data_IF_492613331768
#
_entry.id   IF_492613331768
#
_cell.length_a   1.000
_cell.length_b   1.000
_cell.length_c   1.000
_cell.angle_alpha   90.00
_cell.angle_beta   90.00
_cell.angle_gamma   90.00
#
_symmetry.space_group_name_H-M   'P 1'
#
loop_
_entity.id
_entity.type
_entity.pdbx_description
1 polymer ?
#
# COMPACT_ATOMS: atom_id res chain seq x y z
N UNK A 1 -30.27 24.46 60.41
CA UNK A 1 -29.83 24.71 59.33
C UNK A 1 -29.91 23.23 58.93
N UNK A 2 -30.75 22.60 58.23
CA UNK A 2 -31.09 21.53 57.43
C UNK A 2 -30.25 20.98 56.54
N UNK A 3 -29.24 20.37 56.62
CA UNK A 3 -28.62 19.04 55.96
C UNK A 3 -29.55 18.90 54.82
N UNK A 4 -29.95 18.96 53.73
CA UNK A 4 -30.81 18.09 52.67
C UNK A 4 -29.27 17.61 51.69
N UNK A 5 -29.31 16.29 52.39
CA UNK A 5 -28.41 15.32 51.93
C UNK A 5 -29.42 14.43 50.79
N UNK A 6 -28.71 14.56 49.60
CA UNK A 6 -29.51 14.04 48.77
C UNK A 6 -29.36 12.39 48.90
N UNK A 7 -30.13 11.98 49.30
CA UNK A 7 -30.27 10.42 49.64
C UNK A 7 -30.55 9.98 48.07
N UNK A 8 -29.32 9.97 47.06
CA UNK A 8 -28.94 9.58 45.84
C UNK A 8 -29.64 7.95 45.84
N UNK A 9 -30.93 7.59 45.22
CA UNK A 9 -31.97 6.58 45.02
C UNK A 9 -30.94 5.31 43.81
N UNK A 10 -30.99 3.80 44.72
CA UNK A 10 -30.39 2.91 43.51
C UNK A 10 -30.67 2.98 42.07
N UNK A 11 -31.78 3.78 41.70
CA UNK A 11 -32.05 3.28 40.01
C UNK A 11 -31.31 4.07 38.86
N UNK A 12 -30.48 4.81 39.21
CA UNK A 12 -29.18 5.45 38.22
C UNK A 12 -28.38 4.24 37.82
N UNK A 13 -27.73 3.60 39.45
CA UNK A 13 -26.54 2.78 39.51
C UNK A 13 -27.60 1.41 39.20
N UNK A 14 -28.51 1.01 39.22
CA UNK A 14 -29.63 -0.34 38.29
C UNK A 14 -29.80 0.04 37.23
N UNK A 15 -30.01 0.96 36.64
CA UNK A 15 -30.04 1.22 34.67
C UNK A 15 -28.50 0.79 34.62
N UNK A 16 -27.46 1.69 35.23
CA UNK A 16 -26.45 1.48 34.83
C UNK A 16 -25.94 -0.11 34.12
N UNK A 17 -26.02 -0.79 34.90
CA UNK A 17 -25.94 -2.17 35.31
C UNK A 17 -27.04 -3.10 34.42
N UNK A 18 -28.28 -2.40 34.30
CA UNK A 18 -28.90 -2.92 33.33
C UNK A 18 -28.71 -2.96 32.12
N UNK A 19 -28.19 -1.71 31.52
CA UNK A 19 -27.27 -1.50 30.50
C UNK A 19 -26.16 -2.43 29.68
N UNK A 20 -25.61 -2.25 30.89
CA UNK A 20 -24.13 -3.12 30.93
C UNK A 20 -24.58 -4.55 30.81
N UNK A 21 -25.60 -5.24 31.63
CA UNK A 21 -25.91 -6.54 30.68
C UNK A 21 -26.35 -6.60 29.53
N UNK A 22 -27.46 -5.82 29.03
CA UNK A 22 -27.58 -6.13 27.59
C UNK A 22 -26.52 -5.79 26.62
N UNK A 23 -25.40 -4.85 27.30
CA UNK A 23 -24.69 -4.78 26.53
C UNK A 23 -23.72 -6.04 26.64
N UNK A 24 -23.43 -6.88 27.01
CA UNK A 24 -22.69 -7.93 27.60
C UNK A 24 -23.04 -9.07 26.66
N UNK A 25 -25.02 -9.26 26.62
CA UNK A 25 -25.91 -10.53 26.16
C UNK A 25 -25.36 -9.91 24.43
N UNK A 26 -25.18 -8.78 24.22
CA UNK A 26 -25.10 -8.52 22.38
C UNK A 26 -23.02 -8.79 22.11
N UNK A 27 -22.47 -8.71 22.93
CA UNK A 27 -21.14 -8.93 22.63
C UNK A 27 -20.82 -10.15 22.80
N UNK A 28 -20.91 -11.08 23.61
CA UNK A 28 -21.04 -12.31 24.17
C UNK A 28 -21.86 -13.50 22.78
N UNK A 29 -22.67 -13.17 21.94
CA UNK A 29 -22.59 -13.33 20.60
C UNK A 29 -21.70 -13.45 20.03
N UNK A 30 -20.26 -12.98 20.06
CA UNK A 30 -19.82 -12.42 19.46
C UNK A 30 -19.53 -12.67 17.53
N UNK A 31 -20.23 -11.23 17.79
CA UNK A 31 -21.03 -10.93 16.24
C UNK A 31 -19.89 -10.50 15.69
N UNK A 32 -19.34 -9.14 15.81
CA UNK A 32 -18.25 -8.72 15.33
C UNK A 32 -17.06 -9.61 14.97
N UNK A 33 -16.64 -10.81 15.38
CA UNK A 33 -15.83 -11.77 14.63
C UNK A 33 -16.08 -12.54 13.55
N UNK A 34 -17.63 -13.07 13.50
CA UNK A 34 -18.22 -13.38 12.18
C UNK A 34 -18.48 -12.41 11.07
N UNK A 35 -18.48 -11.15 11.32
CA UNK A 35 -17.92 -10.12 10.43
C UNK A 35 -17.30 -10.38 9.87
N UNK A 36 -15.94 -9.70 10.79
CA UNK A 36 -14.44 -10.32 10.41
C UNK A 36 -14.27 -11.16 9.54
N UNK A 37 -14.69 -12.28 10.14
CA UNK A 37 -14.04 -13.78 9.06
C UNK A 37 -14.86 -13.51 7.87
N UNK A 38 -16.02 -12.85 8.00
CA UNK A 38 -16.64 -12.64 6.40
C UNK A 38 -16.02 -12.12 5.59
N UNK A 39 -16.01 -10.95 6.03
CA UNK A 39 -14.98 -9.37 5.53
C UNK A 39 -13.61 -10.51 4.79
N UNK A 40 -12.65 -10.53 5.43
CA UNK A 40 -11.76 -11.31 5.35
C UNK A 40 -11.59 -12.49 4.19
N UNK A 41 -12.93 -13.39 3.97
CA UNK A 41 -13.19 -14.49 3.25
C UNK A 41 -13.77 -13.47 2.05
N UNK A 42 -14.04 -12.34 1.65
CA UNK A 42 -14.51 -11.72 0.81
C UNK A 42 -12.94 -11.19 0.04
N UNK A 43 -11.79 -10.64 1.16
CA UNK A 43 -10.52 -9.83 0.56
C UNK A 43 -9.76 -10.79 0.00
N UNK A 44 -9.74 -12.17 1.09
CA UNK A 44 -9.02 -13.82 0.06
C UNK A 44 -9.70 -14.12 -1.15
N UNK A 45 -10.48 -14.44 -1.64
CA UNK A 45 -11.63 -14.15 -2.70
C UNK A 45 -11.23 -13.68 -4.01
N UNK A 46 -11.09 -11.92 -3.65
CA UNK A 46 -10.96 -11.08 -4.66
C UNK A 46 -9.55 -10.93 -4.61
N UNK A 47 -8.38 -11.75 -4.20
CA UNK A 47 -6.87 -11.36 -4.78
C UNK A 47 -6.91 -12.22 -5.99
N UNK A 48 -7.02 -13.07 -6.10
CA UNK A 48 -6.75 -14.00 -7.66
C UNK A 48 -7.30 -13.17 -9.01
N UNK A 49 -8.75 -12.32 -8.34
CA UNK A 49 -8.94 -11.62 -9.49
C UNK A 49 -8.55 -10.58 -9.66
N UNK A 50 -7.75 -9.92 -9.11
CA UNK A 50 -7.43 -8.21 -8.75
C UNK A 50 -6.15 -8.93 -9.64
N UNK A 51 -5.08 -9.82 -9.27
CA UNK A 51 -3.77 -10.02 -9.52
C UNK A 51 -4.05 -10.29 -11.43
N UNK A 52 -5.26 -11.10 -11.23
CA UNK A 52 -5.33 -11.56 -13.06
C UNK A 52 -5.68 -10.39 -13.47
N UNK A 53 -6.09 -9.44 -12.96
CA UNK A 53 -6.23 -7.98 -13.96
C UNK A 53 -5.23 -7.37 -14.21
N UNK A 54 -4.35 -7.28 -13.31
CA UNK A 54 -3.05 -6.49 -13.72
C UNK A 54 -2.41 -7.10 -14.28
N UNK A 55 -2.31 -8.88 -14.39
CA UNK A 55 -1.57 -9.46 -15.44
C UNK A 55 -1.88 -9.47 -17.17
N UNK A 56 -3.44 -9.24 -16.91
CA UNK A 56 -3.66 -8.66 -18.28
C UNK A 56 -3.95 -7.65 -18.92
N UNK A 57 -3.21 -6.82 -17.94
CA UNK A 57 -2.78 -5.28 -18.66
C UNK A 57 -1.58 -5.20 -18.86
N UNK A 58 -0.81 -6.11 -18.35
CA UNK A 58 0.38 -6.36 -18.89
C UNK A 58 1.54 -5.80 -17.50
N UNK A 59 1.50 -6.42 -16.14
CA UNK A 59 1.98 -6.31 -15.07
C UNK A 59 2.57 -7.70 -14.88
N UNK A 60 4.01 -7.49 -15.61
CA UNK A 60 5.04 -8.83 -15.62
C UNK A 60 5.77 -9.25 -14.42
N UNK A 61 6.25 -8.61 -12.97
CA UNK A 61 6.82 -8.47 -12.85
C UNK A 61 6.02 -9.19 -10.90
N UNK A 62 7.15 -9.72 -10.10
CA UNK A 62 6.53 -10.07 -8.46
C UNK A 62 5.91 -11.45 -9.12
N UNK A 63 5.81 -12.45 -9.93
CA UNK A 63 5.73 -13.85 -10.22
C UNK A 63 5.72 -14.36 -9.21
N UNK A 64 6.12 -14.18 -7.71
CA UNK A 64 5.66 -14.78 -6.72
C UNK A 64 4.23 -14.41 -5.63
N UNK A 65 3.24 -13.73 -6.35
CA UNK A 65 2.48 -13.51 -5.75
C UNK A 65 1.18 -14.10 -6.17
N UNK A 66 1.58 -15.06 -6.96
CA UNK A 66 0.97 -16.24 -7.60
C UNK A 66 0.82 -16.95 -5.83
N UNK A 67 1.69 -17.97 -5.70
CA UNK A 67 2.35 -18.52 -4.98
C UNK A 67 1.60 -18.05 -3.66
N UNK A 68 2.17 -16.50 -3.34
CA UNK A 68 1.62 -16.31 -2.17
C UNK A 68 -0.09 -15.74 -2.05
N UNK A 69 -0.48 -16.16 -3.25
CA UNK A 69 -2.06 -16.33 -3.19
C UNK A 69 -2.86 -17.72 -2.77
N UNK A 70 -1.92 -18.29 -3.12
CA UNK A 70 -2.45 -19.80 -3.58
C UNK A 70 -2.09 -20.28 -1.80
N UNK A 71 -1.25 -19.81 -0.81
CA UNK A 71 -0.62 -20.35 -0.19
C UNK A 71 -1.49 -19.57 1.19
N UNK A 72 -1.65 -18.75 1.08
CA UNK A 72 -2.82 -17.39 2.09
C UNK A 72 -4.35 -18.25 1.29
N UNK A 73 -4.62 -18.46 0.71
CA UNK A 73 -6.34 -19.19 0.29
C UNK A 73 -6.18 -20.70 1.21
N UNK A 74 -5.48 -21.19 0.57
CA UNK A 74 -5.25 -22.82 1.38
C UNK A 74 -4.96 -22.66 3.30
N UNK A 75 -4.67 -21.60 3.64
CA UNK A 75 -4.38 -21.53 4.94
C UNK A 75 -5.73 -20.84 5.68
N UNK A 76 -6.12 -20.05 4.84
CA UNK A 76 -7.16 -19.67 5.26
C UNK A 76 -8.53 -20.28 5.20
N UNK A 77 -8.18 -21.32 3.82
CA UNK A 77 -9.72 -22.60 4.46
C UNK A 77 -9.34 -23.09 5.30
N UNK A 78 -8.29 -23.40 5.84
CA UNK A 78 -8.38 -24.29 7.49
C UNK A 78 -8.49 -23.38 8.23
N UNK A 79 -8.14 -22.12 8.62
CA UNK A 79 -8.22 -21.01 9.29
C UNK A 79 -10.00 -21.12 10.35
N UNK A 80 -10.27 -20.58 9.05
CA UNK A 80 -11.69 -19.87 9.08
C UNK A 80 -12.41 -21.36 9.35
N UNK A 81 -12.48 -22.15 9.10
CA UNK A 81 -13.29 -23.69 9.39
C UNK A 81 -13.20 -23.84 11.23
N UNK A 82 -11.73 -22.99 11.36
CA UNK A 82 -11.17 -23.59 13.11
C UNK A 82 -12.07 -22.41 13.93
N UNK A 83 -11.77 -21.42 12.82
CA UNK A 83 -12.66 -20.49 14.20
C UNK A 83 -13.87 -20.02 13.69
N UNK A 84 -14.39 -20.47 12.99
CA UNK A 84 -16.11 -21.02 13.24
C UNK A 84 -16.83 -21.71 13.90
N UNK A 85 -15.70 -22.64 13.98
CA UNK A 85 -16.23 -24.20 15.22
C UNK A 85 -15.99 -23.02 16.77
N UNK A 86 -14.89 -22.66 16.76
CA UNK A 86 -14.01 -22.30 18.04
C UNK A 86 -15.28 -21.11 18.59
N UNK A 87 -15.73 -20.45 17.90
CA UNK A 87 -16.68 -19.04 17.66
C UNK A 87 -18.02 -19.93 18.47
N UNK A 88 -18.72 -20.65 17.59
CA UNK A 88 -19.89 -21.72 18.08
C UNK A 88 -19.45 -22.02 19.60
N UNK A 89 -18.31 -22.69 19.75
CA UNK A 89 -17.79 -23.12 21.36
C UNK A 89 -18.32 -22.56 21.86
N UNK A 90 -17.25 -20.96 22.33
CA UNK A 90 -17.40 -19.94 23.21
C UNK A 90 -18.42 -19.03 23.00
N UNK A 91 -19.57 -19.27 22.24
CA UNK A 91 -21.12 -18.81 22.24
C UNK A 91 -21.69 -19.46 23.39
N UNK A 92 -21.48 -21.22 22.84
CA UNK A 92 -22.49 -22.24 24.54
C UNK A 92 -21.60 -21.94 25.37
N UNK A 93 -20.39 -21.97 25.83
CA UNK A 93 -19.42 -21.66 26.80
C UNK A 93 -20.05 -20.38 28.00
N UNK A 94 -20.06 -19.36 26.90
CA UNK A 94 -20.96 -17.86 27.67
C UNK A 94 -22.38 -17.55 28.16
N UNK A 95 -22.71 -18.97 27.55
CA UNK A 95 -24.22 -18.56 27.60
C UNK A 95 -24.56 -18.50 28.97
N UNK A 96 -24.41 -19.54 29.97
CA UNK A 96 -24.65 -20.00 31.59
C UNK A 96 -24.02 -18.70 32.04
N UNK A 97 -22.61 -17.97 31.68
CA UNK A 97 -22.16 -17.24 32.34
C UNK A 97 -22.81 -15.81 32.17
N UNK A 98 -23.26 -15.56 30.99
CA UNK A 98 -24.22 -14.21 30.90
C UNK A 98 -25.88 -14.68 31.36
N UNK A 99 -26.07 -15.44 31.00
CA UNK A 99 -28.03 -16.05 31.67
C UNK A 99 -27.85 -15.46 33.34
N UNK A 100 -26.58 -15.93 34.23
CA UNK A 100 -26.70 -15.69 35.47
C UNK A 100 -26.47 -14.25 35.92
N UNK A 101 -25.50 -13.54 35.17
CA UNK A 101 -24.74 -12.28 35.17
C UNK A 101 -26.46 -10.79 34.74
N UNK A 102 -27.29 -11.84 33.66
CA UNK A 102 -28.46 -11.42 33.56
C UNK A 102 -29.82 -11.32 35.01
N UNK A 103 -29.52 -12.39 35.73
CA UNK A 103 -30.38 -12.79 36.56
C UNK A 103 -29.78 -12.04 37.79
N UNK A 104 -29.00 -12.00 37.95
CA UNK A 104 -28.52 -10.98 38.98
C UNK A 104 -28.72 -9.93 39.08
N UNK A 105 -28.78 -8.86 37.56
CA UNK A 105 -29.01 -7.38 37.40
C UNK A 105 -30.99 -7.63 37.36
N UNK A 106 -31.44 -8.50 36.69
CA UNK A 106 -32.79 -8.78 37.27
C UNK A 106 -33.16 -8.48 38.61
N UNK A 107 -32.61 -9.42 39.29
CA UNK A 107 -32.74 -9.43 41.26
C UNK A 107 -32.43 -8.27 41.74
N UNK A 108 -31.68 -7.29 41.19
CA UNK A 108 -31.82 -5.62 41.66
C UNK A 108 -32.79 -4.86 41.94
N UNK A 109 -34.00 -5.16 40.46
CA UNK A 109 -35.36 -4.68 40.54
C UNK A 109 -36.06 -3.97 42.26
N UNK A 110 -35.59 -5.52 43.36
CA UNK A 110 -35.73 -4.84 44.18
C UNK A 110 -35.75 -3.99 45.26
N UNK A 111 -34.67 -3.19 44.78
CA UNK A 111 -33.74 -2.45 45.58
C UNK A 111 -34.73 -0.92 44.55
N UNK A 112 -35.59 -0.93 43.56
CA UNK A 112 -35.87 0.59 43.24
C UNK A 112 -36.43 1.20 43.60
N UNK A 113 -36.08 2.77 44.19
CA UNK A 113 -36.78 3.28 45.01
C UNK A 113 -36.26 3.30 46.19
N UNK A 114 -35.03 2.68 46.65
CA UNK A 114 -34.62 2.55 47.77
C UNK A 114 -33.16 3.37 47.88
N UNK A 115 -32.90 3.96 49.18
CA UNK A 115 -31.34 4.29 49.37
C UNK A 115 -30.28 3.67 48.62
N UNK A 116 -29.55 4.30 48.43
CA UNK A 116 -28.42 3.69 47.64
C UNK A 116 -27.29 2.94 48.67
N UNK A 117 -27.22 3.36 50.17
CA UNK A 117 -26.68 2.22 50.76
C UNK A 117 -27.26 0.97 51.22
N UNK A 118 -28.69 0.80 51.18
CA UNK A 118 -29.87 -0.25 51.00
C UNK A 118 -28.73 -1.23 49.92
N UNK A 119 -29.19 -1.06 48.96
CA UNK A 119 -28.50 -1.40 47.89
C UNK A 119 -27.29 -1.93 47.43
N UNK A 120 -26.05 -0.75 48.35
CA UNK A 120 -25.03 -1.16 47.84
C UNK A 120 -24.11 -2.12 47.96
N UNK A 121 -24.21 -2.87 48.63
CA UNK A 121 -23.86 -4.46 48.86
C UNK A 121 -24.09 -5.02 47.69
N UNK A 122 -25.67 -5.19 47.05
CA UNK A 122 -25.94 -5.99 46.18
C UNK A 122 -25.46 -5.11 44.89
N UNK A 123 -25.48 -3.80 44.63
CA UNK A 123 -24.83 -3.31 43.42
C UNK A 123 -23.78 -4.03 43.52
N UNK A 124 -22.88 -3.80 44.12
CA UNK A 124 -21.20 -4.19 44.24
C UNK A 124 -21.10 -5.75 43.65
N UNK A 125 -22.06 -6.52 44.35
CA UNK A 125 -22.08 -8.15 43.96
C UNK A 125 -22.36 -8.33 41.87
N UNK A 126 -23.02 -7.67 42.00
CA UNK A 126 -23.49 -7.56 40.65
C UNK A 126 -23.11 -7.33 39.59
N UNK A 127 -21.96 -6.10 40.20
CA UNK A 127 -20.68 -5.17 39.42
C UNK A 127 -19.96 -6.13 39.39
N UNK A 128 -19.36 -6.69 40.45
CA UNK A 128 -18.28 -8.21 40.14
C UNK A 128 -19.03 -8.65 39.07
N UNK A 129 -19.91 -9.22 39.08
CA UNK A 129 -20.33 -10.76 38.15
C UNK A 129 -20.00 -10.08 36.92
N UNK A 130 -20.55 -8.70 36.72
CA UNK A 130 -20.91 -8.10 35.35
C UNK A 130 -19.26 -8.24 34.85
N UNK A 131 -18.25 -7.40 35.59
CA UNK A 131 -16.70 -7.61 35.23
C UNK A 131 -16.48 -8.44 35.29
N UNK A 132 -16.71 -10.06 35.87
CA UNK A 132 -16.36 -11.41 35.47
C UNK A 132 -16.41 -11.81 34.06
N UNK A 133 -18.05 -11.86 33.61
CA UNK A 133 -18.27 -12.18 32.88
C UNK A 133 -18.01 -11.31 31.42
N UNK A 134 -17.87 -10.04 31.66
CA UNK A 134 -16.91 -9.26 30.27
C UNK A 134 -15.65 -9.47 30.36
N UNK A 135 -14.54 -10.04 31.52
CA UNK A 135 -13.10 -10.57 31.04
C UNK A 135 -13.26 -11.87 30.41
N UNK A 136 -14.62 -13.23 30.43
CA UNK A 136 -14.74 -13.92 29.84
C UNK A 136 -15.08 -13.83 28.10
N UNK A 137 -15.96 -12.52 27.78
CA UNK A 137 -16.10 -12.48 26.52
C UNK A 137 -14.85 -11.80 26.38
N UNK A 138 -14.45 -10.98 26.60
CA UNK A 138 -12.91 -10.20 26.58
C UNK A 138 -12.07 -11.59 25.71
N UNK A 139 -11.84 -12.49 26.70
CA UNK A 139 -10.82 -13.57 26.50
C UNK A 139 -11.13 -14.33 25.28
N UNK A 140 -12.77 -14.71 24.94
CA UNK A 140 -12.89 -15.30 24.41
C UNK A 140 -13.08 -14.77 22.87
N UNK A 141 -13.19 -13.21 22.96
CA UNK A 141 -13.00 -12.72 21.73
C UNK A 141 -11.36 -12.56 20.90
N UNK A 142 -10.16 -12.52 21.94
CA UNK A 142 -8.86 -12.49 21.88
C UNK A 142 -8.29 -13.88 21.23
N UNK A 143 -9.26 -15.22 22.34
CA UNK A 143 -8.76 -16.49 21.48
C UNK A 143 -8.84 -16.62 20.49
N UNK A 144 -10.32 -16.17 19.44
CA UNK A 144 -10.69 -16.59 18.55
C UNK A 144 -10.49 -15.40 17.22
N UNK A 145 -9.66 -13.83 17.62
CA UNK A 145 -9.64 -13.38 16.94
C UNK A 145 -7.55 -13.51 16.83
N UNK A 146 -6.96 -14.19 17.75
CA UNK A 146 -5.13 -14.60 17.43
C UNK A 146 -5.45 -15.85 16.72
N UNK A 147 -6.62 -16.75 16.15
CA UNK A 147 -6.16 -17.71 15.03
C UNK A 147 -6.75 -17.04 13.70
N UNK A 148 -6.43 -15.96 13.41
CA UNK A 148 -6.77 -15.67 12.28
C UNK A 148 -5.69 -14.20 11.85
N UNK A 149 -5.44 -13.54 13.02
CA UNK A 149 -4.49 -12.27 12.77
C UNK A 149 -3.50 -12.50 12.08
N UNK A 150 -2.68 -14.02 12.20
CA UNK A 150 -1.37 -13.61 11.06
C UNK A 150 -2.47 -13.43 9.61
N UNK A 151 -3.36 -14.35 9.39
CA UNK A 151 -4.18 -14.55 7.78
C UNK A 151 -4.71 -13.17 7.30
N UNK A 152 -4.94 -12.29 8.03
CA UNK A 152 -5.50 -11.38 8.16
C UNK A 152 -4.13 -10.28 7.30
N UNK A 153 -3.14 -10.43 8.59
CA UNK A 153 -1.89 -9.45 8.27
C UNK A 153 -0.74 -9.28 7.03
N UNK A 154 -0.75 -11.26 6.35
CA UNK A 154 -0.60 -11.47 5.09
C UNK A 154 -1.86 -11.37 4.13
N UNK A 155 -2.96 -11.03 4.24
CA UNK A 155 -3.84 -10.73 2.98
C UNK A 155 -3.58 -9.29 2.98
N UNK A 156 -3.79 -8.30 4.27
CA UNK A 156 -3.74 -7.16 4.30
C UNK A 156 -1.70 -6.70 3.38
N UNK A 157 -0.96 -7.38 3.39
CA UNK A 157 0.36 -6.97 2.74
C UNK A 157 0.17 -7.65 1.52
N UNK A 158 -0.38 -8.78 1.04
CA UNK A 158 -0.73 -8.98 -0.55
C UNK A 158 -1.43 -8.30 -1.42
N UNK A 159 -2.76 -7.66 -0.70
CA UNK A 159 -3.32 -7.00 -1.21
C UNK A 159 -2.69 -5.40 -1.40
N UNK A 160 -2.33 -5.07 -0.57
CA UNK A 160 -0.88 -3.88 -0.82
C UNK A 160 -0.15 -3.45 -2.07
N UNK A 161 0.19 -5.34 -2.19
CA UNK A 161 1.22 -5.24 -3.05
C UNK A 161 0.58 -5.52 -4.32
N UNK A 162 -0.23 -5.93 -4.49
CA UNK A 162 -0.91 -6.04 -5.88
C UNK A 162 -1.93 -5.35 -6.13
N UNK A 163 -2.48 -3.48 -5.13
CA UNK A 163 -3.04 -2.88 -5.51
C UNK A 163 -1.95 -1.55 -5.91
N UNK A 164 -0.62 -1.94 -5.29
CA UNK A 164 0.50 -1.02 -5.69
C UNK A 164 0.97 -1.07 -7.50
N UNK A 165 0.63 -2.41 -7.87
CA UNK A 165 0.41 -3.09 -9.19
C UNK A 165 -0.16 -2.52 -10.11
N UNK A 166 -1.52 -2.46 -9.48
CA UNK A 166 -2.64 -1.80 -10.38
C UNK A 166 -2.57 -0.33 -10.16
N UNK A 167 -1.76 0.45 -9.60
CA UNK A 167 -1.73 1.96 -9.00
C UNK A 167 -0.52 2.64 -10.04
N UNK A 168 0.53 1.57 -10.29
CA UNK A 168 1.96 1.77 -11.36
C UNK A 168 0.94 1.75 -12.79
N UNK A 169 -0.20 0.63 -12.63
CA UNK A 169 -0.60 0.53 -14.74
C UNK A 169 -1.63 1.57 -14.80
N UNK A 170 -2.42 2.06 -13.65
CA UNK A 170 -2.87 3.74 -13.96
C UNK A 170 -2.40 4.53 -14.41
N UNK A 171 -1.02 4.93 -13.76
CA UNK A 171 -0.63 5.89 -14.04
C UNK A 171 0.49 5.73 -15.03
N UNK A 172 0.71 4.48 -15.27
CA UNK A 172 1.51 4.31 -17.17
C UNK A 172 0.26 4.42 -18.22
N UNK A 173 -1.50 3.89 -17.97
CA UNK A 173 -2.01 4.17 -19.11
C UNK A 173 -2.46 5.68 -18.85
N UNK A 174 -2.07 6.58 -18.18
CA UNK A 174 -2.24 8.09 -18.26
C UNK A 174 -1.50 8.57 -17.90
N UNK A 175 0.07 8.32 -19.06
CA UNK A 175 1.04 9.01 -19.40
C UNK A 175 1.08 10.15 -20.48
N UNK A 176 1.93 11.12 -20.33
CA UNK A 176 2.06 12.07 -21.97
C UNK A 176 2.82 11.53 -22.46
N UNK A 177 3.88 10.30 -22.18
CA UNK A 177 4.14 9.78 -23.94
C UNK A 177 3.99 8.12 -23.58
N UNK A 178 4.91 7.71 -24.63
CA UNK A 178 4.97 6.01 -25.19
C UNK A 178 5.66 5.14 -24.43
N UNK A 179 5.41 3.99 -23.94
CA UNK A 179 6.30 2.84 -23.47
C UNK A 179 6.32 2.28 -24.72
N UNK A 180 7.85 1.92 -24.75
CA UNK A 180 8.80 1.02 -25.88
C UNK A 180 7.73 -0.70 -25.89
N UNK A 181 7.74 -1.28 -27.20
CA UNK A 181 7.48 -2.30 -27.15
C UNK A 181 8.25 -3.07 -26.11
N UNK A 182 7.35 -4.10 -25.60
CA UNK A 182 7.78 -5.09 -24.46
C UNK A 182 8.55 -4.25 -23.36
N UNK A 183 8.42 -2.62 -23.04
CA UNK A 183 8.76 -2.38 -21.90
C UNK A 183 7.93 -2.40 -20.99
N UNK A 184 8.04 -2.91 -19.66
CA UNK A 184 7.33 -3.63 -18.35
C UNK A 184 7.34 -2.46 -17.35
N UNK A 185 6.67 -1.62 -16.53
CA UNK A 185 6.77 -1.02 -15.47
C UNK A 185 7.29 -1.68 -14.26
N UNK A 186 8.34 -1.53 -13.85
CA UNK A 186 8.56 -1.35 -12.60
C UNK A 186 7.78 -1.42 -11.46
N UNK A 187 8.24 -0.04 -11.31
CA UNK A 187 7.29 0.97 -9.80
C UNK A 187 7.52 2.58 -10.62
N UNK A 188 6.33 3.27 -9.99
CA UNK A 188 6.45 4.60 -9.89
C UNK A 188 6.48 5.38 -8.52
N UNK A 189 6.63 6.97 -8.67
CA UNK A 189 6.46 7.41 -7.33
C UNK A 189 6.16 8.47 -7.57
N UNK A 190 5.53 9.60 -6.93
CA UNK A 190 6.03 10.86 -7.01
C UNK A 190 6.87 11.80 -6.59
N UNK A 191 7.27 12.30 -7.19
CA UNK A 191 8.89 13.02 -6.91
C UNK A 191 8.71 14.79 -8.11
N UNK A 192 10.01 15.60 -7.13
CA UNK A 192 10.18 16.46 -7.65
C UNK A 192 11.38 16.93 -7.70
N UNK A 193 11.54 17.33 -9.10
CA UNK A 193 12.89 17.22 -9.63
C UNK A 193 13.76 18.30 -9.20
N UNK A 194 14.93 18.39 -8.58
CA UNK A 194 15.45 19.68 -7.93
C UNK A 194 16.43 20.08 -9.20
N UNK A 195 15.88 20.90 -10.12
CA UNK A 195 16.95 21.30 -11.57
C UNK A 195 18.10 22.47 -10.85
N UNK A 196 19.55 22.20 -11.04
CA UNK A 196 20.38 22.56 -10.58
C UNK A 196 20.40 22.91 -9.02
N UNK A 197 19.94 21.75 -8.19
CA UNK A 197 19.36 21.64 -6.66
C UNK A 197 19.42 22.87 -6.16
N UNK A 198 18.40 23.19 -6.71
CA UNK A 198 17.48 24.50 -6.08
C UNK A 198 16.31 24.16 -5.05
N UNK A 199 16.04 24.25 -4.54
CA UNK A 199 14.99 23.78 -3.30
C UNK A 199 13.24 23.93 -4.02
N UNK A 200 13.13 24.31 -5.00
CA UNK A 200 12.20 24.17 -5.66
C UNK A 200 12.23 23.91 -7.44
N UNK A 201 11.18 22.77 -7.74
CA UNK A 201 11.25 22.40 -9.11
C UNK A 201 10.17 21.70 -9.59
N UNK A 202 9.83 21.20 -10.69
CA UNK A 202 8.63 20.67 -11.43
C UNK A 202 8.33 19.30 -10.30
N UNK A 203 7.17 19.17 -10.17
CA UNK A 203 6.78 18.05 -9.41
C UNK A 203 5.65 17.16 -10.50
N UNK A 204 6.22 15.93 -10.62
CA UNK A 204 5.37 14.97 -11.01
C UNK A 204 5.53 13.02 -10.93
N UNK A 205 5.88 12.86 -11.58
CA UNK A 205 5.92 11.06 -11.72
C UNK A 205 7.13 10.54 -12.17
N UNK A 206 8.20 10.00 -11.53
CA UNK A 206 9.38 8.89 -11.52
C UNK A 206 8.83 7.62 -11.66
N UNK A 207 9.10 7.40 -13.36
CA UNK A 207 8.81 5.55 -13.54
C UNK A 207 10.01 5.56 -13.94
N UNK A 208 9.55 4.12 -13.43
CA UNK A 208 11.09 2.76 -13.42
C UNK A 208 10.46 1.45 -14.36
N UNK A 209 11.02 1.36 -15.40
CA UNK A 209 10.78 0.42 -16.25
C UNK A 209 12.45 -0.87 -15.95
N UNK A 210 11.82 -2.00 -16.48
CA UNK A 210 13.06 -2.53 -16.88
C UNK A 210 13.69 -2.22 -18.23
N UNK A 211 13.75 -1.11 -18.88
CA UNK A 211 14.59 -0.76 -19.81
C UNK A 211 15.38 1.23 -19.44
N UNK A 212 14.45 1.91 -18.78
CA UNK A 212 14.90 3.42 -18.59
C UNK A 212 13.81 4.05 -17.17
N UNK A 213 14.64 5.25 -16.79
CA UNK A 213 14.10 5.96 -15.69
C UNK A 213 13.56 7.22 -16.67
N UNK A 214 12.34 7.66 -16.09
CA UNK A 214 11.57 8.47 -16.86
C UNK A 214 10.61 9.72 -15.98
N UNK A 215 10.74 10.94 -16.19
CA UNK A 215 10.33 11.56 -15.08
C UNK A 215 9.49 12.52 -16.23
N UNK A 216 7.97 12.61 -15.70
CA UNK A 216 7.39 13.03 -16.14
C UNK A 216 6.60 13.81 -15.11
N UNK A 217 6.73 15.81 -15.61
CA UNK A 217 5.96 16.73 -14.61
C UNK A 217 4.52 16.39 -14.78
N UNK A 218 3.89 16.53 -13.71
CA UNK A 218 2.55 16.42 -13.45
C UNK A 218 2.14 17.09 -12.38
N UNK A 219 1.82 18.45 -13.12
CA UNK A 219 1.44 18.99 -11.27
C UNK A 219 0.12 20.30 -12.35
N UNK A 220 -0.33 21.12 -11.11
CA UNK A 220 -1.07 21.96 -11.51
C UNK A 220 -0.70 23.57 -11.60
N UNK A 221 -0.59 24.13 -12.24
CA UNK A 221 0.35 25.64 -12.32
C UNK A 221 -0.60 26.24 -12.81
N UNK A 222 -0.87 27.91 -11.92
CA UNK A 222 -1.34 28.94 -11.58
C UNK A 222 -1.15 29.66 -13.28
N UNK A 223 -2.02 30.02 -13.93
CA UNK A 223 -1.95 30.92 -15.31
C UNK A 223 -1.95 32.40 -15.21
N UNK A 224 -2.90 32.72 -13.98
CA UNK A 224 -2.76 34.66 -13.44
C UNK A 224 -3.03 34.39 -11.79
N UNK A 225 -2.14 34.86 -11.15
CA UNK A 225 -1.99 36.02 -10.26
C UNK A 225 -2.78 37.13 -10.42
N UNK A 226 -4.01 37.82 -9.86
CA UNK A 226 -4.69 38.79 -9.24
C UNK A 226 -5.13 39.07 -8.09
N UNK A 227 -4.21 40.27 -7.68
CA UNK A 227 -4.23 40.44 -6.58
C UNK A 227 -4.17 39.23 -5.13
N UNK A 228 -3.14 38.42 -5.61
CA UNK A 228 -2.79 36.73 -4.31
C UNK A 228 -4.00 35.89 -4.53
N UNK A 229 -5.12 36.13 -5.48
CA UNK A 229 -5.84 34.89 -5.61
C UNK A 229 -5.60 34.12 -7.00
N UNK A 230 -5.36 33.28 -6.72
CA UNK A 230 -5.00 31.68 -8.31
C UNK A 230 -6.77 32.36 -8.91
N UNK A 231 -7.22 32.76 -10.31
CA UNK A 231 -8.21 32.60 -11.07
C UNK A 231 -8.02 31.74 -12.14
N UNK A 232 -6.98 31.04 -12.15
CA UNK A 232 -6.78 29.79 -13.22
C UNK A 232 -5.94 28.45 -12.72
N UNK A 233 -5.88 27.79 -12.90
CA UNK A 233 -4.59 27.06 -13.18
C UNK A 233 -5.11 25.49 -14.70
N UNK A 234 -3.98 25.12 -14.78
CA UNK A 234 -3.85 24.50 -15.86
C UNK A 234 -2.81 23.26 -15.34
N UNK A 235 -2.93 22.15 -16.16
CA UNK A 235 -2.52 20.91 -15.31
C UNK A 235 -1.52 20.87 -16.39
N UNK A 236 -0.26 20.98 -16.19
CA UNK A 236 1.19 20.52 -16.85
C UNK A 236 1.03 19.25 -16.77
N UNK A 237 1.65 18.33 -18.13
CA UNK A 237 1.90 16.72 -17.95
C UNK A 237 2.47 16.81 -19.18
N UNK A 238 4.10 16.50 -19.15
CA UNK A 238 5.23 16.20 -20.12
C UNK A 238 6.18 15.49 -19.31
N UNK A 239 6.62 15.22 -20.46
CA UNK A 239 8.18 14.07 -20.42
C UNK A 239 9.27 14.59 -20.42
N UNK A 240 10.04 15.34 -19.11
CA UNK A 240 11.30 16.47 -18.77
C UNK A 240 11.99 15.68 -19.43
N UNK A 241 12.83 14.43 -18.85
CA UNK A 241 13.85 13.65 -19.40
C UNK A 241 13.31 11.85 -19.22
N UNK A 242 13.93 11.29 -19.68
CA UNK A 242 14.51 9.64 -20.18
C UNK A 242 16.20 9.41 -19.84
N UNK A 243 16.53 8.51 -19.14
CA UNK A 243 17.84 7.98 -18.97
C UNK A 243 17.40 6.28 -18.90
N UNK A 244 18.00 5.67 -20.21
CA UNK A 244 18.06 4.54 -20.40
C UNK A 244 18.74 3.67 -19.12
N UNK A 245 18.39 2.35 -18.68
CA UNK A 245 19.46 1.80 -17.94
C UNK A 245 20.83 1.79 -18.04
N UNK A 246 21.13 1.49 -19.00
CA UNK A 246 22.50 1.08 -19.10
C UNK A 246 23.81 2.63 -19.26
N UNK A 247 23.03 3.73 -19.09
CA UNK A 247 23.01 4.75 -18.86
C UNK A 247 23.11 5.46 -17.78
N UNK A 248 22.56 4.37 -16.82
CA UNK A 248 23.23 4.76 -15.80
C UNK A 248 24.76 4.64 -14.83
N UNK A 249 25.60 5.99 -14.17
CA UNK A 249 26.55 5.41 -13.89
C UNK A 249 27.09 5.60 -12.24
N UNK A 250 25.72 6.30 -11.90
CA UNK A 250 25.76 6.41 -10.23
C UNK A 250 24.06 6.80 -9.85
N UNK A 251 23.65 6.02 -8.98
CA UNK A 251 22.36 6.34 -8.07
C UNK A 251 22.90 6.21 -6.60
N UNK A 252 22.40 6.78 -5.98
CA UNK A 252 22.62 7.32 -4.49
C UNK A 252 21.51 7.55 -3.97
N UNK A 253 20.67 6.98 -2.63
CA UNK A 253 19.92 7.59 -2.07
C UNK A 253 20.66 8.68 -0.66
N UNK A 254 19.98 9.55 -0.38
CA UNK A 254 19.78 9.93 1.18
C UNK A 254 18.90 10.49 1.66
N UNK A 255 18.97 10.82 2.95
CA UNK A 255 17.94 11.20 3.66
C UNK A 255 18.67 12.33 4.35
N UNK A 256 17.47 13.67 4.03
CA UNK A 256 17.65 15.14 4.84
C UNK A 256 16.94 15.29 5.96
N UNK A 257 17.59 15.67 6.93
CA UNK A 257 16.25 16.07 8.25
C UNK A 257 16.00 17.99 7.65
N UNK A 258 14.39 18.34 7.72
CA UNK A 258 14.40 20.03 7.33
C UNK A 258 13.87 20.41 8.80
N UNK A 259 13.29 19.65 9.59
CA UNK A 259 12.96 19.88 11.01
C UNK A 259 12.76 18.71 12.18
N UNK A 260 12.46 18.44 13.47
CA UNK A 260 12.69 17.46 13.96
C UNK A 260 11.76 16.45 13.63
N UNK A 261 10.88 16.54 12.61
CA UNK A 261 9.53 15.82 12.43
C UNK A 261 9.58 15.71 10.75
N UNK A 262 10.26 15.88 10.36
CA UNK A 262 10.13 15.94 8.75
C UNK A 262 11.46 15.33 8.14
N UNK A 263 11.68 14.85 6.98
CA UNK A 263 12.67 14.09 6.41
C UNK A 263 12.17 14.27 4.62
N UNK A 264 13.56 14.40 4.65
CA UNK A 264 13.83 14.34 2.92
C UNK A 264 14.14 13.33 2.36
N UNK A 265 13.29 12.66 1.68
CA UNK A 265 14.15 11.62 0.75
C UNK A 265 14.47 11.70 -0.40
N UNK A 266 15.67 11.91 -0.70
CA UNK A 266 16.59 12.35 -2.12
C UNK A 266 17.41 11.01 -2.72
N UNK A 267 17.01 11.51 -3.87
CA UNK A 267 17.78 10.00 -5.20
C UNK A 267 18.56 10.77 -6.08
N UNK A 268 19.44 10.87 -5.88
CA UNK A 268 21.15 11.70 -7.14
C UNK A 268 21.16 10.17 -7.99
N UNK A 269 20.70 10.80 -9.36
CA UNK A 269 21.04 9.92 -10.46
C UNK A 269 22.36 10.69 -11.58
N UNK A 270 23.09 9.96 -11.79
CA UNK A 270 24.45 10.58 -13.05
C UNK A 270 23.95 9.39 -13.90
N UNK A 271 23.92 10.01 -15.07
CA UNK A 271 23.69 9.09 -16.32
C UNK A 271 24.65 9.72 -17.32
N UNK A 272 25.64 9.17 -18.08
CA UNK A 272 26.02 9.07 -19.49
C UNK A 272 25.47 9.19 -20.70
N UNK A 273 25.54 9.74 -21.91
CA UNK A 273 25.32 9.73 -22.99
C UNK A 273 24.49 8.46 -23.47
N UNK A 274 23.45 7.73 -24.11
CA UNK A 274 22.46 9.05 -24.48
C UNK A 274 21.54 9.56 -23.78
N UNK A 275 21.71 9.34 -22.53
CA UNK A 275 20.52 10.19 -21.44
C UNK A 275 20.32 11.42 -21.49
N UNK A 276 19.11 11.94 -21.82
CA UNK A 276 18.38 13.68 -21.83
C UNK A 276 18.97 14.18 -20.83
N UNK A 277 19.47 13.64 -19.36
CA UNK A 277 19.99 14.35 -18.46
C UNK A 277 21.33 13.64 -18.20
N UNK A 278 22.26 14.26 -17.14
CA UNK A 278 22.80 14.37 -17.15
C UNK A 278 23.67 14.12 -15.59
N UNK A 279 22.50 14.91 -15.08
CA UNK A 279 22.28 14.49 -13.55
C UNK A 279 20.88 15.23 -12.88
N UNK A 280 20.36 14.28 -12.29
CA UNK A 280 19.24 14.52 -12.03
C UNK A 280 19.48 14.67 -10.06
N UNK A 281 18.87 15.37 -9.59
CA UNK A 281 18.45 15.02 -8.41
C UNK A 281 16.25 15.21 -7.80
N UNK A 282 16.06 13.84 -7.51
CA UNK A 282 15.15 13.76 -6.89
C UNK A 282 14.56 14.31 -5.84
N UNK A 283 13.50 14.87 -4.84
CA UNK A 283 12.78 14.33 -3.54
C UNK A 283 11.68 13.17 -3.96
N UNK A 284 11.54 12.44 -3.16
CA UNK A 284 10.89 11.19 -3.41
C UNK A 284 10.04 11.00 -2.63
N UNK A 285 8.39 11.27 -2.74
CA UNK A 285 7.28 10.39 -1.63
C UNK A 285 7.66 9.48 -0.98
N UNK A 286 8.49 8.46 -1.17
CA UNK A 286 8.91 7.02 -0.66
C UNK A 286 10.27 7.19 -0.32
N UNK A 287 10.61 5.97 0.22
CA UNK A 287 11.74 5.60 0.82
C UNK A 287 12.89 5.76 -0.47
N UNK A 288 14.10 6.56 -0.44
CA UNK A 288 14.86 6.67 -1.23
C UNK A 288 16.05 5.49 -1.10
N UNK A 289 16.27 4.78 -0.51
CA UNK A 289 16.98 3.83 -0.09
C UNK A 289 16.02 2.44 -1.10
N UNK A 290 14.80 2.15 -0.41
CA UNK A 290 14.13 1.45 -1.42
C UNK A 290 14.24 1.59 -2.95
N UNK A 291 14.28 2.55 -3.69
CA UNK A 291 13.93 3.09 -4.79
C UNK A 291 15.17 2.92 -5.58
N UNK A 292 16.44 2.62 -4.60
CA UNK A 292 17.91 2.95 -5.11
C UNK A 292 17.99 1.43 -4.88
N UNK A 293 17.60 0.23 -4.12
CA UNK A 293 17.68 -1.05 -4.11
C UNK A 293 17.07 -1.57 -5.44
N UNK A 294 15.72 -0.86 -5.81
CA UNK A 294 15.17 -1.46 -6.91
C UNK A 294 15.80 -1.27 -7.94
N UNK A 295 15.92 0.03 -8.02
CA UNK A 295 16.86 0.35 -9.28
C UNK A 295 18.21 -0.38 -9.64
N UNK A 296 18.75 -0.53 -8.82
CA UNK A 296 20.09 -1.65 -8.65
C UNK A 296 19.38 -2.94 -9.34
N UNK A 297 18.45 -3.91 -8.67
CA UNK A 297 17.94 -5.25 -9.16
C UNK A 297 17.62 -4.61 -10.74
N UNK A 298 16.99 -3.61 -11.34
CA UNK A 298 16.62 -3.49 -12.86
C UNK A 298 18.14 -2.99 -13.66
N UNK A 299 19.36 -2.70 -13.12
CA UNK A 299 20.62 -2.58 -13.44
C UNK A 299 21.20 -4.08 -13.59
N UNK A 300 21.22 -4.68 -12.71
CA UNK A 300 21.87 -6.07 -12.01
C UNK A 300 21.21 -7.50 -13.20
N UNK A 301 19.79 -6.91 -13.94
CA UNK A 301 18.88 -7.93 -14.09
C UNK A 301 18.07 -8.51 -13.15
N UNK A 302 18.34 -8.65 -12.01
CA UNK A 302 17.56 -9.28 -10.75
C UNK A 302 16.56 -9.18 -10.62
N UNK A 303 15.94 -8.06 -11.55
CA UNK A 303 14.25 -8.03 -11.77
C UNK A 303 13.64 -9.10 -12.78
N UNK A 304 14.41 -10.03 -13.98
CA UNK A 304 14.12 -10.61 -14.70
C UNK A 304 13.58 -12.08 -14.04
N UNK A 305 14.35 -12.27 -12.60
CA UNK A 305 14.27 -13.21 -12.32
C UNK A 305 12.71 -13.51 -11.44
N UNK A 306 11.92 -12.38 -11.55
CA UNK A 306 10.61 -12.53 -11.19
C UNK A 306 9.46 -12.28 -12.18
N UNK A 307 9.77 -12.16 -13.04
CA UNK A 307 8.83 -12.33 -14.66
C UNK A 307 8.61 -13.16 -14.60
N UNK A 308 6.77 -13.53 -14.71
CA UNK A 308 6.21 -14.03 -15.43
C UNK A 308 6.10 -14.91 -17.16
N UNK A 309 6.85 -13.75 -17.84
CA UNK A 309 7.02 -14.10 -18.90
C UNK A 309 7.94 -14.06 -19.82
N UNK A 310 8.88 -14.52 -18.76
CA UNK A 310 10.73 -15.37 -19.02
C UNK A 310 11.10 -15.54 -20.24
N UNK A 311 9.74 -16.65 -20.56
CA UNK A 311 10.44 -17.76 -21.96
C UNK A 311 10.36 -16.42 -22.97
N UNK A 312 9.34 -16.15 -23.25
CA UNK A 312 9.15 -15.04 -23.69
C UNK A 312 9.76 -13.62 -24.12
N UNK A 313 10.49 -13.47 -22.51
CA UNK A 313 11.71 -12.29 -22.60
C UNK A 313 12.79 -12.90 -23.24
N UNK A 314 13.19 -14.17 -22.77
CA UNK A 314 14.20 -14.61 -23.04
C UNK A 314 14.59 -14.94 -24.65
N UNK A 315 13.68 -15.49 -25.43
CA UNK A 315 13.49 -15.86 -27.01
C UNK A 315 13.89 -14.53 -27.71
N UNK A 316 13.49 -13.14 -27.32
CA UNK A 316 13.99 -12.19 -28.04
C UNK A 316 13.84 -10.98 -27.63
N UNK A 317 15.66 -11.04 -27.16
CA UNK A 317 16.36 -9.60 -27.50
C UNK A 317 16.73 -9.15 -28.48
N UNK A 318 15.64 -8.50 -29.52
CA UNK A 318 16.45 -7.89 -30.95
C UNK A 318 17.89 -8.31 -30.89
N UNK A 319 18.98 -8.10 -31.68
CA UNK A 319 19.73 -8.46 -32.36
C UNK A 319 19.55 -6.77 -32.50
N UNK A 320 19.79 -5.79 -32.07
CA UNK A 320 19.93 -3.94 -32.66
C UNK A 320 21.12 -4.29 -33.18
N UNK A 321 20.84 -3.99 -34.49
CA UNK A 321 21.81 -3.65 -36.24
C UNK A 321 22.43 -2.54 -35.34
N UNK A 322 23.40 -2.07 -34.96
CA UNK A 322 24.22 -0.33 -35.16
C UNK A 322 24.29 -0.49 -37.10
N UNK A 323 24.15 0.12 -37.70
CA UNK A 323 24.89 0.77 -39.01
C UNK A 323 26.28 1.02 -38.44
N UNK A 324 26.67 0.39 -39.31
CA UNK A 324 28.33 0.58 -39.02
C UNK A 324 28.87 1.84 -39.72
N UNK A 325 27.87 2.58 -40.54
CA UNK A 325 28.35 3.99 -41.30
C UNK A 325 27.00 4.76 -40.96
N UNK A 326 27.24 6.48 -40.48
CA UNK A 326 26.19 7.19 -41.13
C UNK A 326 25.43 7.07 -41.83
N UNK A 327 24.25 7.07 -42.13
CA UNK A 327 23.24 7.43 -43.57
C UNK A 327 23.43 8.39 -44.07
N UNK A 328 23.71 9.87 -43.09
CA UNK A 328 23.74 11.12 -43.96
C UNK A 328 24.61 11.47 -44.32
N UNK A 329 26.30 11.03 -43.09
CA UNK A 329 27.11 11.57 -43.49
C UNK A 329 28.20 10.76 -44.10
N UNK A 330 27.85 9.34 -43.82
CA UNK A 330 28.91 8.44 -44.39
C UNK A 330 29.98 7.96 -43.20
N UNK A 331 30.38 8.75 -42.31
CA UNK A 331 30.85 8.24 -41.22
C UNK A 331 30.92 6.92 -40.45
N UNK A 332 32.29 6.20 -40.26
CA UNK A 332 32.38 5.33 -39.09
C UNK A 332 31.67 5.54 -37.96
N UNK A 333 30.85 4.65 -37.49
CA UNK A 333 30.08 4.59 -36.35
C UNK A 333 30.75 3.37 -35.40
N UNK A 334 31.13 3.97 -34.54
CA UNK A 334 32.23 2.78 -33.20
C UNK A 334 31.22 3.67 -31.88
N UNK A 335 29.81 2.94 -32.03
CA UNK A 335 28.92 3.43 -31.00
C UNK A 335 28.30 2.41 -30.24
N UNK A 336 28.54 2.53 -28.50
CA UNK A 336 28.36 1.31 -27.65
C UNK A 336 26.56 1.42 -27.64
N UNK A 337 25.83 0.35 -28.22
CA UNK A 337 24.80 0.68 -27.69
C UNK A 337 24.31 -0.24 -26.17
N UNK A 338 23.75 0.49 -25.41
CA UNK A 338 22.81 0.47 -24.24
C UNK A 338 21.27 -0.18 -24.15
N UNK A 339 21.15 -1.70 -23.41
CA UNK A 339 19.67 -1.55 -23.01
C UNK A 339 18.73 -0.13 -23.07
N UNK A 340 17.36 0.04 -23.48
CA UNK A 340 16.95 0.73 -24.07
C UNK A 340 17.07 1.88 -24.66
N UNK A 341 17.93 1.69 -25.78
CA UNK A 341 18.44 3.02 -26.40
C UNK A 341 17.67 2.17 -27.80
N UNK A 342 16.71 3.71 -28.38
CA UNK A 342 16.03 3.17 -29.57
C UNK A 342 16.65 3.95 -30.89
N UNK A 343 17.47 5.10 -30.56
CA UNK A 343 18.17 5.72 -31.73
C UNK A 343 19.17 6.25 -31.51
N UNK A 344 20.88 6.41 -31.81
CA UNK A 344 21.63 6.77 -31.31
C UNK A 344 21.89 8.09 -32.52
N UNK A 345 23.05 8.81 -31.56
CA UNK A 345 23.26 10.03 -32.57
C UNK A 345 24.61 10.32 -33.40
N UNK A 346 24.57 10.77 -34.34
CA UNK A 346 26.17 10.63 -35.05
C UNK A 346 26.61 11.72 -34.28
N UNK A 347 28.20 11.11 -33.82
CA UNK A 347 28.78 11.96 -33.47
C UNK A 347 29.42 13.13 -34.53
N UNK A 348 29.11 12.84 -35.93
CA UNK A 348 30.16 14.06 -36.65
C UNK A 348 28.84 14.77 -37.00
N UNK A 349 27.73 14.23 -37.64
CA UNK A 349 26.81 15.33 -38.12
C UNK A 349 25.46 15.73 -37.56
N UNK A 350 25.26 14.85 -35.98
CA UNK A 350 24.45 15.14 -35.26
C UNK A 350 23.24 14.29 -35.37
N UNK A 351 23.05 13.95 -36.70
CA UNK A 351 21.91 13.23 -37.53
C UNK A 351 21.21 12.09 -36.20
N UNK A 352 19.88 11.41 -35.90
CA UNK A 352 19.29 10.64 -35.07
C UNK A 352 19.02 9.95 -36.10
N UNK A 353 19.89 8.36 -35.76
CA UNK A 353 19.91 7.07 -36.54
C UNK A 353 18.92 6.25 -35.31
N UNK A 354 17.89 6.29 -35.83
CA UNK A 354 17.13 5.06 -35.60
C UNK A 354 17.03 3.78 -35.23
N UNK A 355 17.74 3.03 -34.09
CA UNK A 355 18.03 1.41 -33.76
C UNK A 355 17.07 0.43 -34.70
N UNK A 356 17.09 -0.19 -35.95
CA UNK A 356 15.87 -0.53 -36.07
C UNK A 356 16.42 -2.03 -35.71
N UNK A 357 14.84 -3.09 -35.41
CA UNK A 357 14.94 -4.50 -35.17
C UNK A 357 14.86 -5.08 -35.97
N UNK A 358 16.37 -6.03 -36.15
CA UNK A 358 16.31 -7.06 -37.11
C UNK A 358 15.02 -8.13 -36.55
#
# INVERSE_FOLDING_TARGET
>A
MAQYGTDQTADYEIGRLEDRAASLQRAGLLADLRDALEDLDAAVSRLPGKLSQARARGYVFKSYLEDQIGAVQERWNSTRQNAQREISRRVRDLEDDLHRAEEAVRGLRRYRGRSLSVAQSALNRVDSRLSSAERRVEAANDSVKGMFDAVESDVEQITAEVDGCVELLDLMDGASFGFQPREAGVAAVKARWLKDRRKEGPRGILFLTDRRLIFEQREKVAKKKVLFIKVSSELVQEMLWEAPIGTLVEFKASEKRRALVLKRELLTLVCKQPATVKEALLELSADSDAWRALINRVVTGDMNKERVDREEAAVKEPVIEVPSKCPTCGAGLDIQVVRGMMAVECPYCGTNIPLMKG
#
